data_IF_514291342810
#
_entry.id   IF_514291342810
#
_cell.length_a   1.000
_cell.length_b   1.000
_cell.length_c   1.000
_cell.angle_alpha   90.00
_cell.angle_beta   90.00
_cell.angle_gamma   90.00
#
_symmetry.space_group_name_H-M   'P 1'
#
loop_
_entity.id
_entity.type
_entity.pdbx_description
1 polymer ?
#
# COMPACT_ATOMS: atom_id res chain seq x y z
N UNK A 1 -12.05 13.08 -5.86
CA UNK A 1 -11.14 12.81 -7.08
C UNK A 1 -10.74 11.43 -7.07
N UNK A 2 -11.32 10.59 -7.45
CA UNK A 2 -11.78 8.82 -6.93
C UNK A 2 -10.64 8.54 -8.42
N UNK A 3 -9.86 8.61 -7.85
CA UNK A 3 -8.40 7.28 -9.02
C UNK A 3 -7.65 6.57 -8.51
N UNK A 4 -8.88 5.39 -8.10
CA UNK A 4 -7.89 3.92 -7.65
C UNK A 4 -7.22 3.45 -8.09
N UNK A 5 -5.49 3.94 -7.61
CA UNK A 5 -4.48 3.56 -8.10
C UNK A 5 -4.82 2.34 -9.22
N UNK A 6 -4.40 1.95 -10.20
CA UNK A 6 -4.51 0.99 -11.21
C UNK A 6 -3.85 0.07 -10.58
N UNK A 7 -4.07 -0.87 -10.47
CA UNK A 7 -3.58 -2.54 -10.24
C UNK A 7 -2.53 -2.86 -10.64
N UNK A 8 -2.18 -2.37 -11.99
CA UNK A 8 -0.78 -2.42 -12.72
C UNK A 8 0.21 -1.52 -11.87
N UNK A 9 0.40 -0.10 -11.67
CA UNK A 9 1.37 0.30 -11.12
C UNK A 9 1.53 -0.61 -9.57
N UNK A 10 0.64 -0.75 -9.23
CA UNK A 10 0.98 -1.70 -7.39
C UNK A 10 1.54 -2.57 -8.41
N UNK A 11 1.57 -3.72 -8.82
CA UNK A 11 2.06 -4.76 -9.51
C UNK A 11 3.27 -4.17 -9.97
N UNK A 12 3.35 -3.49 -10.92
CA UNK A 12 5.37 -3.05 -10.66
C UNK A 12 5.97 -2.18 -9.59
N UNK A 13 5.19 -1.53 -8.56
CA UNK A 13 6.31 -1.11 -7.57
C UNK A 13 6.47 -2.21 -6.79
N UNK A 14 5.37 -3.50 -6.59
CA UNK A 14 5.63 -4.70 -6.02
C UNK A 14 6.57 -5.39 -6.78
N UNK A 15 6.94 -5.46 -7.84
CA UNK A 15 8.20 -6.00 -8.84
C UNK A 15 9.34 -5.04 -8.44
N UNK A 16 9.29 -3.93 -8.63
CA UNK A 16 10.01 -3.38 -8.21
C UNK A 16 10.99 -3.51 -7.15
N UNK A 17 10.50 -3.47 -5.87
CA UNK A 17 10.87 -3.85 -4.54
C UNK A 17 12.16 -4.87 -4.58
N UNK A 18 13.56 -4.15 -3.75
CA UNK A 18 14.73 -5.32 -3.69
C UNK A 18 14.04 -6.30 -3.02
N UNK A 19 14.14 -7.60 -4.00
CA UNK A 19 14.15 -9.27 -3.32
C UNK A 19 15.15 -9.75 -2.75
N UNK A 20 15.47 -10.44 -1.72
CA UNK A 20 16.18 -11.72 -1.91
C UNK A 20 16.16 -12.17 -3.76
N UNK A 21 17.74 -12.96 -3.94
CA UNK A 21 17.38 -13.58 -5.10
C UNK A 21 16.88 -14.84 -5.18
N UNK A 22 15.84 -15.28 -6.11
CA UNK A 22 15.21 -16.69 -5.98
C UNK A 22 13.83 -16.34 -5.75
N UNK A 23 13.40 -14.93 -5.13
CA UNK A 23 12.06 -15.31 -4.33
C UNK A 23 10.98 -14.54 -5.85
N UNK A 24 10.72 -15.51 -6.80
CA UNK A 24 9.50 -14.98 -7.45
C UNK A 24 8.25 -15.15 -7.17
N UNK A 25 7.40 -14.39 -7.20
CA UNK A 25 5.84 -14.35 -6.80
C UNK A 25 5.10 -14.81 -7.91
N UNK A 26 4.22 -15.14 -7.98
CA UNK A 26 3.11 -15.96 -9.10
C UNK A 26 2.11 -14.65 -9.51
N UNK A 27 1.90 -14.89 -10.18
CA UNK A 27 1.03 -13.25 -11.03
C UNK A 27 -0.05 -13.29 -10.04
N UNK A 28 -0.67 -14.93 -9.32
CA UNK A 28 -1.71 -14.86 -8.11
C UNK A 28 -1.45 -13.92 -7.22
N UNK A 29 -0.01 -14.17 -6.80
CA UNK A 29 0.48 -13.66 -5.35
C UNK A 29 0.51 -12.09 -5.47
N UNK A 30 0.51 -11.80 -6.55
CA UNK A 30 0.81 -10.17 -7.36
C UNK A 30 -0.66 -9.39 -7.32
N UNK A 31 -1.31 -10.66 -7.67
CA UNK A 31 -2.85 -10.11 -7.63
C UNK A 31 -3.66 -9.80 -6.33
N UNK A 32 -3.31 -10.79 -5.32
CA UNK A 32 -3.75 -10.62 -4.20
C UNK A 32 -2.89 -9.52 -3.44
N UNK A 33 -1.64 -9.01 -3.40
CA UNK A 33 -0.98 -8.09 -2.52
C UNK A 33 -1.74 -6.58 -3.15
N UNK A 34 -2.01 -6.72 -4.40
CA UNK A 34 -2.86 -5.43 -4.83
C UNK A 34 -4.19 -5.20 -3.68
N UNK A 35 -4.81 -6.27 -3.92
CA UNK A 35 -6.02 -5.98 -3.08
C UNK A 35 -5.85 -6.06 -2.16
N UNK A 36 -4.64 -6.31 -1.46
CA UNK A 36 -4.63 -6.10 0.30
C UNK A 36 -3.47 -4.71 -0.07
N UNK A 37 -2.75 -3.99 -0.71
CA UNK A 37 -2.33 -2.83 -0.87
C UNK A 37 -4.15 -1.58 -0.87
N UNK A 38 -4.35 -1.68 -1.46
CA UNK A 38 -5.52 -1.23 -1.48
C UNK A 38 -6.31 -1.34 -0.28
N UNK A 39 -6.84 -2.26 0.58
CA UNK A 39 -7.33 -1.83 1.21
C UNK A 39 -6.68 -1.48 2.27
N UNK A 40 -5.21 -1.49 2.14
CA UNK A 40 -4.03 -0.92 3.43
C UNK A 40 -4.41 0.52 3.15
N UNK A 41 -4.15 1.22 1.97
CA UNK A 41 -4.57 2.66 1.66
C UNK A 41 -5.96 3.13 2.01
N UNK A 42 -7.29 2.26 1.97
CA UNK A 42 -8.49 2.84 2.22
C UNK A 42 -8.38 3.15 3.89
N UNK A 43 -8.02 1.91 4.36
CA UNK A 43 -7.37 2.07 6.12
C UNK A 43 -6.51 2.85 6.61
N UNK A 44 -5.78 3.22 5.69
CA UNK A 44 -4.73 4.39 6.04
C UNK A 44 -5.24 5.31 5.84
N UNK A 45 -5.79 5.70 4.87
CA UNK A 45 -7.10 7.16 5.00
C UNK A 45 -8.20 7.48 6.15
N UNK A 46 -9.07 5.88 6.44
CA UNK A 46 -10.19 6.50 7.26
C UNK A 46 -9.28 6.78 8.63
N UNK A 47 -8.37 5.95 9.49
CA UNK A 47 -7.49 6.53 10.25
C UNK A 47 -6.75 7.58 10.40
N UNK A 48 -6.89 8.83 9.31
CA UNK A 48 -6.44 9.67 9.10
C UNK A 48 -4.94 9.50 8.83
N UNK A 49 -4.33 8.43 8.62
CA UNK A 49 -2.80 8.29 8.55
C UNK A 49 -2.27 8.76 7.01
N UNK A 50 -3.38 8.91 6.19
CA UNK A 50 -3.13 8.77 5.18
C UNK A 50 -4.37 10.07 4.23
N UNK A 51 -3.48 11.32 3.59
CA UNK A 51 -4.56 12.04 3.16
C UNK A 51 -3.74 12.28 2.06
N UNK A 52 -4.63 13.25 0.64
CA UNK A 52 -4.49 13.54 -0.22
C UNK A 52 -4.98 14.98 -0.81
N UNK A 53 -4.22 16.06 -0.66
CA UNK A 53 -4.37 17.47 -1.23
C UNK A 53 -4.45 17.77 -2.34
N UNK A 54 -4.77 17.75 -3.51
CA UNK A 54 -4.55 17.63 -4.85
C UNK A 54 -3.71 16.65 -5.28
N UNK A 55 -2.43 17.34 -5.68
CA UNK A 55 -1.18 16.68 -5.93
C UNK A 55 -0.59 16.05 -4.58
N UNK A 56 -0.24 16.45 -3.56
CA UNK A 56 0.53 16.13 -2.28
C UNK A 56 -0.48 15.21 -1.52
N UNK A 57 0.48 14.28 -1.12
CA UNK A 57 0.41 13.11 -0.56
C UNK A 57 1.15 13.42 0.76
N UNK A 58 0.19 13.30 1.77
CA UNK A 58 0.30 13.72 3.32
C UNK A 58 0.21 12.36 4.01
N UNK A 59 1.65 11.96 5.05
CA UNK A 59 1.08 10.34 5.45
C UNK A 59 1.92 10.46 7.18
N UNK A 60 1.08 10.13 7.98
CA UNK A 60 1.80 10.20 9.08
C UNK A 60 2.90 8.61 9.54
N UNK A 61 4.37 9.07 9.98
CA UNK A 61 5.30 8.21 10.39
C UNK A 61 4.75 7.34 11.54
N UNK A 62 4.15 7.50 12.06
CA UNK A 62 3.75 7.11 13.37
C UNK A 62 2.32 6.29 13.37
N UNK A 63 1.70 6.51 12.13
CA UNK A 63 0.19 5.92 12.17
C UNK A 63 0.29 4.42 12.65
N UNK A 64 1.03 3.37 12.51
CA UNK A 64 0.84 1.86 13.36
C UNK A 64 1.79 1.83 14.35
N UNK A 65 1.93 3.25 14.56
CA UNK A 65 3.43 3.13 15.61
C UNK A 65 2.92 2.53 17.40
N UNK A 66 1.64 2.28 17.88
CA UNK A 66 1.27 2.20 19.12
C UNK A 66 0.74 1.33 19.35
N UNK A 67 1.10 -0.32 19.32
CA UNK A 67 0.47 -1.51 19.78
C UNK A 67 0.81 -1.11 21.11
N UNK A 68 -0.90 -0.98 21.92
CA UNK A 68 -1.22 -1.10 23.31
C UNK A 68 -0.49 -2.74 23.61
N UNK A 69 -0.54 -2.60 24.81
CA UNK A 69 0.30 -4.02 25.23
C UNK A 69 -1.50 -4.11 26.53
N UNK A 70 -1.73 -5.06 26.06
CA UNK A 70 -3.09 -5.63 26.88
C UNK A 70 -2.78 -5.89 28.50
#
# INVERSE_FOLDING_TARGET
>A
MNNKVPPEVIIKLLEDRPRPRGSKRSVNDLKRLVELARENIKLMEELGCLKYEGDRIYYRTSCLGSYFRE
#
